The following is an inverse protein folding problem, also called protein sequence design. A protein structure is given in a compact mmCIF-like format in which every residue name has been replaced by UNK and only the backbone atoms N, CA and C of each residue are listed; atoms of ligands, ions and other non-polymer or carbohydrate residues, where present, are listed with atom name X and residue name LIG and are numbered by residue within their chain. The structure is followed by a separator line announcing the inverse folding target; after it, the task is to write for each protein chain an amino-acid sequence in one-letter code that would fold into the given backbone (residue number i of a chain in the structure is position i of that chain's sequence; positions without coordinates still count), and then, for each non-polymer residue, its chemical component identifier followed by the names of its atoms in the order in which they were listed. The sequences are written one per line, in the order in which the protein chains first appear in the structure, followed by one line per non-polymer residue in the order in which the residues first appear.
data_IF_064891957640
#
_entry.id   IF_064891957640
#
_cell.length_a   1.000
_cell.length_b   1.000
_cell.length_c   1.000
_cell.angle_alpha   90.00
_cell.angle_beta   90.00
_cell.angle_gamma   90.00
#
_symmetry.space_group_name_H-M   'P 1'
#
loop_
_entity.id
_entity.type
_entity.pdbx_description
1 polymer ?
#
# COMPACT_ATOMS: atom_id res chain seq x y z
N UNK A 1 -5.75 10.25 -7.11
CA UNK A 1 -6.07 10.90 -8.21
C UNK A 1 -7.45 10.96 -8.66
N UNK A 2 -8.15 11.42 -9.08
CA UNK A 2 -9.43 11.69 -9.20
C UNK A 2 -9.52 11.58 -11.05
N UNK A 3 -11.05 10.40 -11.47
CA UNK A 3 -11.29 10.07 -12.76
C UNK A 3 -11.53 11.62 -13.55
N UNK A 4 -10.52 11.70 -14.74
CA UNK A 4 -11.39 12.54 -15.53
C UNK A 4 -12.77 11.97 -16.11
N UNK A 5 -13.47 13.69 -16.37
CA UNK A 5 -15.11 13.64 -16.63
C UNK A 5 -15.04 12.81 -18.02
N UNK A 6 -14.00 12.95 -19.14
CA UNK A 6 -14.18 11.72 -20.47
C UNK A 6 -13.95 10.13 -19.81
N UNK A 7 -13.66 9.75 -18.90
CA UNK A 7 -13.33 8.04 -18.66
C UNK A 7 -14.50 7.33 -17.71
N UNK A 8 -15.59 7.74 -17.54
CA UNK A 8 -16.71 7.69 -16.53
C UNK A 8 -16.98 8.68 -15.49
N UNK A 9 -18.57 8.71 -15.77
CA UNK A 9 -19.33 9.49 -14.91
C UNK A 9 -19.99 8.85 -13.20
N UNK A 10 -19.23 7.63 -13.85
CA UNK A 10 -20.26 7.36 -12.33
C UNK A 10 -18.99 7.30 -10.80
N UNK A 11 -19.79 7.33 -9.88
CA UNK A 11 -18.85 7.79 -8.48
C UNK A 11 -18.66 6.75 -7.52
N UNK A 12 -17.66 6.19 -7.04
CA UNK A 12 -16.91 5.22 -6.40
C UNK A 12 -18.55 5.24 -5.13
N UNK A 13 -18.70 4.22 -4.83
CA UNK A 13 -20.10 3.50 -4.19
C UNK A 13 -19.51 3.83 -2.64
N UNK A 14 -18.02 4.20 -1.90
CA UNK A 14 -17.62 4.39 -0.86
C UNK A 14 -17.07 5.55 -0.62
N UNK A 15 -16.98 6.76 -1.85
CA UNK A 15 -16.32 8.10 -1.65
C UNK A 15 -17.45 8.89 -2.14
N UNK A 16 -18.48 8.72 -2.76
CA UNK A 16 -19.26 9.33 -3.18
C UNK A 16 -18.83 10.60 -4.17
N UNK A 17 -17.80 10.26 -4.86
CA UNK A 17 -16.67 11.42 -5.76
C UNK A 17 -16.19 10.18 -6.88
N UNK A 18 -15.73 10.42 -7.52
CA UNK A 18 -15.12 9.98 -9.16
C UNK A 18 -14.43 9.01 -8.36
N UNK A 19 -14.21 7.67 -8.72
CA UNK A 19 -13.37 6.54 -8.86
C UNK A 19 -12.09 7.17 -8.94
N UNK A 20 -10.94 6.75 -8.10
CA UNK A 20 -9.55 7.14 -7.89
C UNK A 20 -8.83 6.19 -8.90
N UNK A 21 -7.85 6.96 -9.79
CA UNK A 21 -7.16 5.70 -10.58
C UNK A 21 -5.71 6.51 -10.43
N UNK A 22 -4.70 5.57 -10.95
CA UNK A 22 -3.34 5.65 -10.78
C UNK A 22 -2.55 6.76 -11.73
N UNK A 23 -2.16 7.58 -11.37
CA UNK A 23 -1.39 8.46 -12.37
C UNK A 23 0.08 8.55 -12.17
N UNK A 24 0.92 8.61 -13.40
CA UNK A 24 2.51 8.84 -13.07
C UNK A 24 2.77 10.43 -13.55
N UNK A 25 3.72 10.78 -13.30
CA UNK A 25 4.24 12.12 -13.23
C UNK A 25 6.03 11.83 -12.85
N UNK A 26 6.36 12.51 -14.40
CA UNK A 26 8.11 12.57 -13.72
C UNK A 26 8.40 13.76 -13.88
N UNK A 27 9.60 13.99 -13.40
CA UNK A 27 10.56 14.99 -13.17
C UNK A 27 11.39 15.09 -14.54
N UNK A 28 11.46 16.44 -14.92
CA UNK A 28 12.30 17.33 -15.92
C UNK A 28 14.17 17.36 -15.54
N UNK A 29 14.63 17.71 -16.50
CA UNK A 29 16.37 17.49 -16.11
C UNK A 29 16.66 18.84 -15.06
N UNK A 30 15.63 19.78 -14.85
CA UNK A 30 15.51 20.69 -13.75
C UNK A 30 15.11 19.94 -12.30
N UNK A 31 14.24 18.98 -12.42
CA UNK A 31 13.71 18.37 -11.36
C UNK A 31 12.44 18.95 -10.83
N UNK A 32 11.85 19.80 -11.68
CA UNK A 32 10.12 20.08 -12.58
C UNK A 32 9.47 18.72 -12.61
N UNK A 33 7.93 18.72 -11.10
CA UNK A 33 7.11 17.71 -11.85
C UNK A 33 5.77 18.06 -13.16
N UNK A 34 6.10 16.95 -14.38
CA UNK A 34 5.29 16.81 -15.41
C UNK A 34 4.55 17.11 -14.63
N UNK A 35 2.86 17.44 -15.37
CA UNK A 35 1.70 17.35 -15.35
C UNK A 35 1.25 15.58 -15.31
N UNK A 36 0.94 15.36 -14.40
CA UNK A 36 0.51 13.89 -13.86
C UNK A 36 -0.59 13.80 -15.04
N UNK A 37 -0.44 11.94 -15.22
CA UNK A 37 -1.30 11.24 -16.82
C UNK A 37 -1.22 10.28 -15.94
N UNK A 38 -2.84 9.66 -16.82
CA UNK A 38 -3.18 8.54 -16.37
C UNK A 38 -1.93 7.63 -16.88
N UNK A 39 -1.66 6.35 -16.29
CA UNK A 39 -0.81 5.10 -16.37
C UNK A 39 -1.49 4.65 -17.75
N UNK A 40 -0.65 4.42 -18.44
CA UNK A 40 -1.32 3.82 -19.59
C UNK A 40 -1.42 2.05 -19.39
N UNK A 41 -2.49 1.80 -20.08
CA UNK A 41 -2.46 0.13 -19.79
C UNK A 41 -3.52 -0.27 -19.83
N UNK A 42 -3.56 -1.17 -18.66
CA UNK A 42 -4.77 -2.12 -17.86
C UNK A 42 -4.69 -1.77 -16.94
N UNK A 43 -4.41 -0.92 -16.19
CA UNK A 43 -4.08 -0.65 -14.49
C UNK A 43 -5.29 -0.02 -14.10
N UNK A 44 -5.96 1.39 -14.48
CA UNK A 44 -7.32 1.99 -14.48
C UNK A 44 -8.54 1.05 -15.23
N UNK A 45 -9.12 1.15 -13.67
CA UNK A 45 -10.38 0.07 -14.32
C UNK A 45 -11.52 0.81 -13.65
N UNK A 46 -12.89 0.36 -13.69
CA UNK A 46 -14.44 0.91 -13.13
C UNK A 46 -14.55 0.85 -12.03
N UNK A 47 -13.33 0.56 -11.06
CA UNK A 47 -12.88 0.97 -9.56
C UNK A 47 -12.60 1.52 -9.03
N UNK A 48 -11.84 1.67 -7.61
CA UNK A 48 -11.17 2.74 -6.93
C UNK A 48 -9.32 1.73 -6.92
N UNK A 49 -8.62 2.63 -7.08
CA UNK A 49 -8.03 2.42 -8.02
C UNK A 49 -6.88 2.89 -7.01
N UNK A 50 -6.08 2.30 -5.28
CA UNK A 50 -5.32 3.49 -4.65
C UNK A 50 -4.14 2.78 -4.36
N UNK A 51 -3.00 2.71 -2.88
CA UNK A 51 -2.04 2.56 -2.37
C UNK A 51 -1.54 1.18 -3.63
N UNK A 52 0.11 1.56 -3.97
CA UNK A 52 0.62 0.57 -5.13
C UNK A 52 1.85 0.12 -4.59
N UNK A 53 2.73 -0.51 -4.66
CA UNK A 53 4.24 -1.02 -4.40
C UNK A 53 4.15 -1.74 -6.48
N UNK A 54 6.12 -1.64 -6.43
CA UNK A 54 6.54 -1.90 -7.06
C UNK A 54 7.51 -2.67 -6.91
N UNK A 55 7.60 -3.91 -7.38
CA UNK A 55 8.58 -4.85 -7.22
C UNK A 55 9.83 -3.77 -8.14
N UNK A 56 11.28 -4.75 -7.53
CA UNK A 56 12.25 -3.31 -7.66
C UNK A 56 12.90 -3.60 -8.85
N UNK A 57 12.71 -4.79 -9.81
CA UNK A 57 13.07 -4.24 -10.93
C UNK A 57 11.74 -3.79 -11.88
N UNK A 58 11.03 -3.35 -11.39
CA UNK A 58 9.83 -2.54 -11.68
C UNK A 58 8.72 -2.96 -12.84
N UNK A 59 9.25 -4.68 -12.93
CA UNK A 59 8.41 -5.12 -13.79
C UNK A 59 6.70 -5.59 -13.47
N UNK A 60 6.33 -5.11 -12.50
CA UNK A 60 5.53 -6.15 -11.38
C UNK A 60 4.57 -4.92 -10.69
N UNK A 61 3.49 -4.75 -10.41
CA UNK A 61 2.66 -3.38 -9.57
C UNK A 61 1.53 -4.55 -8.98
N UNK A 62 1.75 -3.92 -7.54
CA UNK A 62 0.62 -4.74 -6.90
C UNK A 62 0.09 -3.42 -6.12
N UNK A 63 -1.36 -3.60 -6.92
CA UNK A 63 -2.10 -2.31 -6.28
C UNK A 63 -3.55 -2.94 -5.61
N UNK A 64 -4.00 -1.92 -4.35
CA UNK A 64 -5.14 -1.71 -3.87
C UNK A 64 -6.41 -1.60 -4.86
N UNK A 65 -7.38 -2.22 -4.91
CA UNK A 65 -8.56 -2.05 -5.65
C UNK A 65 -10.10 -2.55 -5.16
N UNK A 66 -9.98 -0.79 -4.63
CA UNK A 66 -11.53 -1.23 -3.81
C UNK A 66 -12.80 -1.43 -5.00
N UNK A 67 -13.84 -2.59 -4.44
CA UNK A 67 -15.07 -3.21 -5.00
C UNK A 67 -16.28 -2.69 -4.66
N UNK A 68 -16.91 -1.87 -4.87
CA UNK A 68 -18.34 -1.57 -4.20
C UNK A 68 -19.40 -2.56 -4.69
N UNK A 69 -19.04 -4.10 -4.62
CA UNK A 69 -19.87 -4.97 -4.62
C UNK A 69 -20.76 -5.25 -3.49
N UNK A 70 -21.86 -4.75 -3.26
CA UNK A 70 -23.04 -4.74 -2.07
C UNK A 70 -23.27 -6.61 -1.83
N UNK A 71 -22.92 -7.37 -2.31
CA UNK A 71 -23.20 -8.91 -2.63
C UNK A 71 -21.60 -9.02 -1.03
N UNK A 72 -20.62 -8.21 -1.55
CA UNK A 72 -19.64 -8.71 -0.82
C UNK A 72 -18.96 -7.97 0.28
N UNK A 73 -19.39 -8.15 1.22
CA UNK A 73 -18.39 -7.08 2.87
C UNK A 73 -16.95 -6.78 2.58
N UNK A 74 -15.81 -7.01 1.20
CA UNK A 74 -15.03 -6.98 1.51
C UNK A 74 -14.89 -5.54 0.55
N UNK A 75 -14.25 -4.88 0.89
CA UNK A 75 -13.98 -3.42 0.60
C UNK A 75 -12.90 -3.25 -0.23
N UNK A 76 -11.44 -3.91 0.20
CA UNK A 76 -10.68 -3.72 -0.71
C UNK A 76 -9.95 -5.57 -1.01
N UNK A 77 -9.24 -5.17 -1.99
CA UNK A 77 -8.68 -6.51 -2.71
C UNK A 77 -7.33 -6.21 -3.57
N UNK A 78 -6.39 -6.87 -3.23
CA UNK A 78 -5.09 -6.61 -3.78
C UNK A 78 -4.82 -7.32 -5.39
N UNK A 79 -4.96 -6.71 -6.16
CA UNK A 79 -4.19 -6.76 -7.68
C UNK A 79 -3.02 -6.59 -8.56
N UNK A 80 -2.72 -7.33 -9.28
CA UNK A 80 -1.55 -7.48 -9.80
C UNK A 80 -1.33 -7.50 -11.24
N UNK A 81 -0.30 -6.15 -12.03
CA UNK A 81 -0.28 -6.41 -13.27
C UNK A 81 1.44 -6.10 -13.46
N UNK A 82 1.55 -7.30 -14.62
CA UNK A 82 3.02 -6.90 -14.91
C UNK A 82 3.04 -6.13 -15.97
N UNK A 83 4.14 -5.60 -16.64
CA UNK A 83 4.51 -4.70 -17.72
C UNK A 83 5.13 -5.02 -18.55
N UNK A 84 4.57 -4.92 -20.08
CA UNK A 84 4.95 -5.40 -20.87
C UNK A 84 5.41 -3.97 -21.84
N UNK A 85 7.06 -3.88 -22.23
CA UNK A 85 7.33 -2.84 -23.04
C UNK A 85 7.17 -1.32 -21.97
N UNK A 86 6.43 -0.33 -22.82
CA UNK A 86 5.67 1.06 -22.01
C UNK A 86 4.65 0.63 -21.44
N UNK A 87 3.95 -0.39 -21.22
CA UNK A 87 2.82 -0.33 -21.02
C UNK A 87 2.38 -1.72 -19.82
N UNK A 88 1.23 -1.01 -18.88
CA UNK A 88 0.83 -2.34 -18.27
C UNK A 88 -0.23 -3.10 -18.67
N UNK A 89 -0.07 -4.35 -18.14
CA UNK A 89 -1.26 -5.36 -18.48
C UNK A 89 -2.38 -5.15 -17.75
N UNK A 90 -3.54 -5.85 -17.86
CA UNK A 90 -4.92 -5.76 -17.10
C UNK A 90 -4.46 -6.39 -16.05
N UNK A 91 -4.95 -5.47 -15.01
CA UNK A 91 -4.85 -6.55 -13.10
C UNK A 91 -6.15 -7.64 -13.41
N UNK A 92 -5.12 -8.70 -12.57
CA UNK A 92 -5.49 -9.54 -12.25
C UNK A 92 -5.84 -9.33 -10.76
N UNK A 93 -6.91 -10.28 -10.11
CA UNK A 93 -6.85 -10.68 -8.47
C UNK A 93 -5.33 -11.20 -7.94
N UNK A 94 -5.22 -10.88 -6.73
CA UNK A 94 -3.91 -11.79 -6.33
C UNK A 94 -4.47 -12.66 -4.85
N UNK A 95 -4.88 -13.88 -5.15
CA UNK A 95 -5.28 -14.63 -3.92
C UNK A 95 -4.52 -14.95 -2.94
N UNK A 96 -4.62 -13.98 -2.20
CA UNK A 96 -3.20 -14.37 -0.96
C UNK A 96 -3.61 -15.45 0.07
N UNK A 97 -5.27 -15.52 0.39
CA UNK A 97 -5.49 -16.56 0.83
C UNK A 97 -6.94 -17.54 0.76
N UNK A 98 -7.71 -18.01 1.28
CA UNK A 98 -8.65 -18.72 0.98
C UNK A 98 -10.20 -18.36 1.35
N UNK A 99 -9.92 -16.90 1.87
CA UNK A 99 -11.00 -15.55 2.93
C UNK A 99 -11.17 -15.02 1.70
N UNK A 100 -12.50 -14.51 1.52
CA UNK A 100 -13.21 -13.61 0.45
C UNK A 100 -13.95 -12.87 1.59
N UNK A 101 -14.16 -12.67 2.17
CA UNK A 101 -14.77 -11.85 3.30
C UNK A 101 -14.02 -10.37 4.03
N UNK A 102 -12.80 -10.93 3.97
CA UNK A 102 -11.95 -9.95 4.54
C UNK A 102 -11.08 -9.12 3.32
N UNK A 103 -10.94 -7.99 4.06
CA UNK A 103 -10.19 -6.80 3.18
C UNK A 103 -8.45 -6.72 3.21
N UNK A 104 -7.72 -6.79 1.84
CA UNK A 104 -6.56 -6.59 1.85
C UNK A 104 -6.22 -5.63 0.56
N UNK A 105 -5.56 -4.79 1.47
CA UNK A 105 -4.94 -3.02 0.89
C UNK A 105 -3.48 -3.19 1.19
N UNK A 106 -3.39 -1.98 1.07
CA UNK A 106 -1.89 -1.40 1.06
C UNK A 106 -0.55 -2.35 0.93
N UNK A 107 -0.47 -2.30 -0.25
CA UNK A 107 0.98 -3.54 -0.69
C UNK A 107 2.28 -2.74 -0.53
N UNK A 108 3.23 -3.25 0.20
CA UNK A 108 4.31 -3.19 0.02
C UNK A 108 5.23 -4.38 -0.33
N UNK A 109 6.56 -3.76 -1.42
CA UNK A 109 7.43 -4.81 -1.28
C UNK A 109 8.48 -4.44 -0.51
N UNK A 110 9.18 -5.64 -0.05
CA UNK A 110 10.28 -5.32 0.59
C UNK A 110 12.05 -5.32 -0.08
N UNK A 111 12.70 -4.25 0.27
CA UNK A 111 13.82 -4.07 -0.93
C UNK A 111 14.42 -5.24 -1.48
N UNK A 112 14.09 -6.23 -0.66
CA UNK A 112 14.73 -7.61 -1.94
C UNK A 112 14.05 -8.23 -2.35
N UNK A 113 12.60 -7.79 -2.98
CA UNK A 113 11.72 -7.79 -3.17
C UNK A 113 11.33 -9.55 -3.02
N UNK A 114 11.25 -10.27 -2.15
CA UNK A 114 11.60 -11.63 -1.55
C UNK A 114 9.95 -12.02 -1.05
N UNK A 115 9.29 -10.50 -0.22
CA UNK A 115 8.39 -10.34 0.40
C UNK A 115 7.44 -9.14 0.34
N UNK A 116 6.06 -9.82 -0.08
CA UNK A 116 4.94 -8.53 0.13
C UNK A 116 4.45 -8.51 1.05
N UNK A 117 4.31 -7.45 1.44
CA UNK A 117 4.30 -7.13 2.89
C UNK A 117 2.00 -6.13 2.41
N UNK A 118 1.48 -6.62 3.28
CA UNK A 118 -0.09 -6.04 3.17
C UNK A 118 -0.79 -5.27 4.37
N UNK A 119 -2.57 -5.30 4.36
CA UNK A 119 -2.86 -4.99 5.31
C UNK A 119 -4.25 -6.05 5.41
N UNK A 120 -4.43 -6.22 6.58
CA UNK A 120 -5.40 -7.39 6.40
C UNK A 120 -6.23 -7.33 7.60
N UNK A 121 -7.73 -7.21 7.62
CA UNK A 121 -8.83 -7.65 8.87
C UNK A 121 -9.04 -8.80 9.23
N UNK A 122 -8.51 -9.42 8.43
CA UNK A 122 -8.91 -11.51 8.09
C UNK A 122 -8.47 -11.65 9.77
N UNK A 123 -9.37 -12.65 10.03
CA UNK A 123 -8.78 -13.40 11.18
C UNK A 123 -7.58 -13.99 11.81
N UNK A 124 -7.42 -14.00 13.11
CA UNK A 124 -5.92 -14.36 13.16
C UNK A 124 -4.74 -13.27 13.71
N UNK A 125 -5.64 -11.69 13.90
CA UNK A 125 -4.69 -10.12 13.94
C UNK A 125 -4.86 -10.02 15.25
N UNK A 126 -4.26 -8.85 15.34
CA UNK A 126 -4.43 -8.30 16.81
C UNK A 126 -5.12 -7.69 17.07
N UNK A 127 -5.93 -6.95 16.03
CA UNK A 127 -6.89 -5.56 16.32
C UNK A 127 -7.60 -5.73 15.24
N UNK A 128 -7.60 -4.49 14.64
CA UNK A 128 -8.54 -4.04 13.45
C UNK A 128 -7.93 -4.34 11.82
N UNK A 129 -7.19 -3.53 11.32
CA UNK A 129 -6.10 -3.75 10.20
C UNK A 129 -4.90 -3.97 10.89
N UNK A 130 -4.46 -5.24 10.46
CA UNK A 130 -3.09 -5.51 10.78
C UNK A 130 -2.13 -5.35 9.75
N UNK A 131 -1.26 -5.56 9.93
CA UNK A 131 0.47 -5.96 8.49
C UNK A 131 0.75 -7.28 8.94
N UNK A 132 0.66 -7.66 7.60
CA UNK A 132 0.78 -8.83 6.99
C UNK A 132 2.00 -9.06 6.17
N UNK A 133 2.24 -10.45 5.92
CA UNK A 133 3.65 -10.88 4.82
C UNK A 133 3.41 -11.71 4.70
N UNK A 134 3.12 -12.09 2.81
CA UNK A 134 3.56 -13.31 2.02
C UNK A 134 4.67 -13.50 1.62
N UNK A 135 5.80 -14.46 1.51
CA UNK A 135 6.90 -14.51 0.59
C UNK A 135 6.27 -14.99 -0.93
N UNK A 136 7.29 -13.94 -1.44
CA UNK A 136 7.06 -14.07 -2.96
C UNK A 136 8.33 -15.20 -3.13
N UNK A 137 7.58 -15.93 -4.09
CA UNK A 137 8.53 -17.26 -5.03
C UNK A 137 8.21 -17.82 -6.29
N UNK A 138 9.15 -18.35 -7.06
CA UNK A 138 8.52 -18.12 -8.54
C UNK A 138 7.79 -19.42 -8.85
N UNK A 139 7.40 -19.85 -7.85
CA UNK A 139 5.99 -21.39 -8.05
C UNK A 139 5.00 -20.59 -7.06
N UNK A 140 4.70 -19.09 -6.85
CA UNK A 140 3.82 -18.56 -6.58
C UNK A 140 3.76 -18.42 -5.31
N UNK A 141 3.36 -18.37 -3.75
CA UNK A 141 3.62 -17.51 -2.58
C UNK A 141 3.26 -18.58 -1.94
N UNK A 142 4.15 -18.16 -0.54
CA UNK A 142 4.30 -18.99 0.61
C UNK A 142 3.23 -18.67 1.72
N UNK A 143 3.06 -19.29 3.10
CA UNK A 143 2.12 -18.77 4.20
C UNK A 143 2.42 -17.64 4.47
N UNK A 144 0.84 -17.07 4.34
CA UNK A 144 0.73 -15.54 4.84
C UNK A 144 1.06 -15.66 6.29
N UNK A 145 1.90 -14.51 6.96
CA UNK A 145 2.58 -14.31 8.34
C UNK A 145 1.97 -13.01 9.10
N UNK A 146 1.05 -13.15 10.47
CA UNK A 146 1.00 -12.00 10.43
C UNK A 146 2.32 -11.16 11.28
N UNK A 147 2.53 -9.84 11.18
CA UNK A 147 4.06 -9.51 11.94
C UNK A 147 3.70 -9.43 12.98
N UNK A 148 2.91 -9.79 14.43
CA UNK A 148 2.14 -9.35 15.27
C UNK A 148 2.99 -8.67 16.11
N UNK A 149 3.40 -8.57 17.68
CA UNK A 149 4.42 -7.61 18.06
C UNK A 149 5.64 -7.34 18.12
N UNK A 150 6.13 -6.25 17.74
CA UNK A 150 5.69 -4.94 18.68
C UNK A 150 5.29 -3.88 17.30
N UNK A 151 4.91 -4.51 15.67
CA UNK A 151 3.96 -3.88 15.15
C UNK A 151 2.68 -3.43 15.00
N UNK A 152 2.26 -4.64 15.40
CA UNK A 152 0.33 -4.62 15.22
C UNK A 152 -0.03 -4.73 16.56
N UNK A 153 -0.81 -3.72 16.35
CA UNK A 153 -1.31 -3.62 18.13
C UNK A 153 -2.80 -4.06 17.98
N UNK A 154 -4.10 -3.36 19.05
CA UNK A 154 -5.33 -3.67 19.00
C UNK A 154 -5.66 -2.93 18.06
N UNK A 155 -5.30 -1.82 17.82
CA UNK A 155 -5.86 -0.55 16.71
C UNK A 155 -5.76 -1.61 15.54
N UNK A 156 -5.26 -0.25 14.82
CA UNK A 156 -4.90 -0.47 12.66
C UNK A 156 -3.72 0.10 12.47
N UNK A 157 -3.01 -1.14 12.04
CA UNK A 157 -1.69 -0.55 11.07
C UNK A 157 -1.91 -0.76 9.62
N UNK A 158 -1.56 0.54 9.29
CA UNK A 158 -1.76 1.04 7.59
C UNK A 158 -0.71 1.10 6.68
N UNK A 159 -0.72 1.42 5.71
CA UNK A 159 -0.05 2.06 4.87
C UNK A 159 1.41 1.43 4.58
N UNK A 160 1.77 0.23 5.09
CA UNK A 160 3.55 -0.37 5.21
C UNK A 160 3.84 0.28 3.76
N UNK A 161 5.36 0.61 4.24
CA UNK A 161 6.47 1.17 2.66
C UNK A 161 7.84 1.12 3.24
N UNK A 162 8.56 0.54 2.71
CA UNK A 162 9.89 0.48 3.03
C UNK A 162 10.40 1.40 2.51
N UNK A 163 12.12 1.88 3.06
CA UNK A 163 13.41 2.60 2.54
C UNK A 163 14.27 1.25 2.22
N UNK A 164 15.00 1.69 1.45
CA UNK A 164 16.22 0.58 0.81
C UNK A 164 17.26 0.08 1.67
N UNK A 165 17.67 0.73 2.99
CA UNK A 165 17.66 0.07 4.33
C UNK A 165 17.36 -0.72 5.04
N UNK A 166 16.01 -1.27 4.74
CA UNK A 166 15.26 -2.32 5.37
C UNK A 166 13.97 -1.53 6.32
N UNK A 167 14.41 -0.16 6.80
CA UNK A 167 13.38 0.24 7.66
C UNK A 167 12.06 0.40 7.29
N UNK A 168 11.51 -0.45 7.60
CA UNK A 168 9.31 -0.18 7.53
C UNK A 168 8.93 1.17 8.17
N UNK A 169 8.00 1.52 7.24
CA UNK A 169 7.47 2.59 8.01
C UNK A 169 5.71 2.73 7.70
N UNK A 170 5.20 2.76 8.70
CA UNK A 170 3.93 2.11 8.79
C UNK A 170 3.05 3.49 9.32
N UNK A 171 1.79 3.48 9.36
CA UNK A 171 0.78 3.75 10.02
C UNK A 171 -0.02 3.38 10.97
N UNK A 172 -0.38 3.93 12.41
CA UNK A 172 -1.15 3.18 13.10
C UNK A 172 -1.92 4.63 14.68
N UNK A 173 -2.97 4.14 14.70
CA UNK A 173 -3.62 4.32 15.51
C UNK A 173 -3.84 3.48 17.32
N UNK A 174 -3.00 2.70 16.76
CA UNK A 174 -3.23 1.58 18.00
C UNK A 174 -1.67 1.88 19.24
N UNK A 175 -0.61 1.90 18.38
CA UNK A 175 0.44 3.17 19.02
C UNK A 175 0.56 4.44 19.67
N UNK A 176 0.78 5.04 20.76
CA UNK A 176 0.84 5.97 21.60
C UNK A 176 1.42 7.04 20.49
N UNK A 177 0.51 7.89 20.29
CA UNK A 177 0.88 8.95 19.07
C UNK A 177 0.53 10.30 19.40
N UNK A 178 0.09 11.17 18.46
CA UNK A 178 0.29 12.92 18.30
C UNK A 178 -1.32 12.80 17.97
N UNK A 179 -2.28 12.20 17.07
CA UNK A 179 -2.91 12.19 16.19
C UNK A 179 -4.09 10.87 16.89
N UNK A 180 -4.69 10.49 15.40
CA UNK A 180 -5.42 9.51 14.96
C UNK A 180 -4.24 8.10 14.75
N UNK A 181 -4.43 8.10 13.20
CA UNK A 181 -3.10 7.63 12.53
C UNK A 181 -1.77 8.11 12.81
N UNK A 182 -0.91 7.96 13.74
CA UNK A 182 0.61 8.87 13.38
C UNK A 182 1.69 7.20 12.71
N UNK A 183 2.83 8.35 12.07
CA UNK A 183 3.52 7.57 10.97
C UNK A 183 4.73 6.55 12.45
N UNK A 184 4.99 5.79 11.68
CA UNK A 184 6.19 5.25 13.13
C UNK A 184 6.72 4.41 12.05
N UNK A 185 8.37 4.21 12.53
CA UNK A 185 9.68 3.02 12.08
C UNK A 185 9.85 2.32 12.88
N UNK A 186 9.71 1.01 11.96
CA UNK A 186 10.11 -0.25 12.36
C UNK A 186 11.63 -0.11 11.70
N UNK A 187 12.34 -0.66 12.82
CA UNK A 187 14.08 -1.17 12.51
C UNK A 187 14.35 -2.42 13.22
N UNK A 188 14.91 -2.86 12.17
CA UNK A 188 15.46 -4.64 12.45
C UNK A 188 16.73 -4.38 13.93
N UNK A 189 17.12 -4.30 15.10
CA UNK A 189 17.89 -4.32 15.85
C UNK A 189 18.97 -5.69 15.38
N UNK A 190 20.34 -5.60 16.33
CA UNK A 190 21.03 -6.81 16.17
C UNK A 190 20.58 -7.46 16.96
N UNK A 191 19.60 -8.20 17.78
CA UNK A 191 18.99 -8.71 18.17
C UNK A 191 17.66 -9.69 16.94
N UNK A 192 17.12 -9.00 15.81
CA UNK A 192 17.08 -9.80 14.79
C UNK A 192 15.75 -8.96 15.34
N UNK A 193 15.12 -8.45 16.26
CA UNK A 193 13.55 -7.65 16.54
C UNK A 193 13.09 -6.59 16.02
N UNK A 194 12.27 -6.31 15.90
CA UNK A 194 11.62 -5.33 15.48
C UNK A 194 11.99 -3.74 16.72
N UNK A 195 12.20 -3.17 16.40
CA UNK A 195 11.91 -2.08 17.71
C UNK A 195 11.37 -0.50 16.60
N UNK A 196 10.35 0.03 17.39
CA UNK A 196 9.28 0.98 17.12
C UNK A 196 10.03 2.31 17.50
N UNK A 197 10.05 3.33 16.31
CA UNK A 197 10.05 4.50 16.67
C UNK A 197 9.08 5.30 16.41
N UNK A 198 8.64 6.58 16.92
CA UNK A 198 7.82 7.15 16.85
C UNK A 198 8.59 8.99 16.61
N UNK A 199 8.86 9.40 15.00
CA UNK A 199 9.92 10.43 14.76
C UNK A 199 9.00 11.96 15.40
N UNK A 200 7.77 11.60 15.49
CA UNK A 200 7.14 13.19 16.11
C UNK A 200 6.98 14.39 15.84
N UNK A 201 7.05 15.14 15.68
CA UNK A 201 6.93 17.15 14.68
C UNK A 201 8.20 16.87 14.29
N UNK A 202 7.77 17.41 12.36
CA UNK A 202 7.17 17.24 12.39
C UNK A 202 6.55 16.74 11.22
N UNK A 203 6.72 15.31 11.20
CA UNK A 203 6.20 14.38 10.56
C UNK A 203 4.54 13.87 10.99
N UNK A 204 4.74 13.88 11.87
CA UNK A 204 3.38 13.46 12.58
C UNK A 204 2.77 14.75 13.68
N UNK A 205 1.66 14.85 13.57
CA UNK A 205 0.61 16.19 14.05
C UNK A 205 -0.39 15.57 14.94
N UNK A 206 -1.26 16.32 15.09
CA UNK A 206 -2.97 16.16 15.73
C UNK A 206 -3.58 15.78 14.70
N UNK A 207 -4.02 15.45 13.65
CA UNK A 207 -4.19 14.79 12.26
C UNK A 207 -4.35 13.45 11.99
N UNK A 208 -4.42 12.53 11.30
CA UNK A 208 -3.90 11.43 11.08
C UNK A 208 -2.74 11.97 9.93
N UNK A 209 -1.80 11.08 9.82
CA UNK A 209 -0.80 11.36 9.12
C UNK A 209 -0.30 9.93 8.64
N UNK A 210 -0.41 9.67 7.26
CA UNK A 210 -0.06 7.85 6.57
C UNK A 210 0.14 8.58 5.43
N UNK A 211 0.44 7.45 4.84
CA UNK A 211 0.58 6.88 3.15
C UNK A 211 2.19 7.64 2.64
N UNK A 212 3.13 7.22 3.64
CA UNK A 212 4.86 7.96 3.54
C UNK A 212 4.82 7.03 2.91
N UNK A 213 6.10 7.66 1.08
CA UNK A 213 6.74 7.32 0.43
C UNK A 213 7.96 7.67 -0.11
N UNK A 214 8.81 7.24 -0.79
CA UNK A 214 10.21 7.60 -0.53
C UNK A 214 10.91 7.75 -2.12
N UNK A 215 11.59 9.31 -2.26
CA UNK A 215 12.20 8.95 -3.16
C UNK A 215 13.80 8.62 -3.53
N UNK A 216 13.60 7.27 -3.85
CA UNK A 216 14.86 6.73 -3.81
C UNK A 216 15.34 6.36 -2.83
N UNK A 217 17.03 6.83 -2.77
CA UNK A 217 17.62 6.40 -1.42
C UNK A 217 17.94 7.69 -0.29
N UNK A 218 17.10 9.02 -1.19
CA UNK A 218 17.08 10.58 -0.83
C UNK A 218 16.52 10.37 0.71
N UNK A 219 16.75 11.51 1.36
CA UNK A 219 16.25 11.44 2.94
C UNK A 219 14.84 12.67 2.48
N UNK A 220 13.79 12.46 1.28
CA UNK A 220 12.61 13.09 0.71
C UNK A 220 11.81 12.14 0.00
N UNK A 221 10.86 12.74 0.65
CA UNK A 221 9.12 11.37 0.51
C UNK A 221 7.98 12.54 0.59
N UNK A 222 7.54 12.16 0.37
CA UNK A 222 5.75 12.22 0.39
C UNK A 222 4.54 11.42 1.67
N UNK A 223 3.66 12.04 2.31
CA UNK A 223 3.08 11.54 3.12
C UNK A 223 1.53 12.76 2.85
#
# INVERSE_FOLDING_TARGET
STRNEAQGSELSGITGTKAGDIFVSQKDDRGHWAKPEAVEGGLNTDYDEGACALTPDQGTMYLTQCTSNPDYPRFAQIVTSTRADAAWGKVSELKLTGDTLSSYAHPAISPDGQWLYFVSDMPGGMGGMDIWRVRLTSNGQGGVENLGEPINTPGNEMFPTFRPNGDLYFSSDGHPGMGGLDIFIATVGKDGKYHIEHPGYPLNSQADDFGMTFEGVHNRGFF
#
